data_IF_843965627613
#
_entry.id   IF_843965627613
#
_cell.length_a   1.000
_cell.length_b   1.000
_cell.length_c   1.000
_cell.angle_alpha   90.00
_cell.angle_beta   90.00
_cell.angle_gamma   90.00
#
_symmetry.space_group_name_H-M   'P 1'
#
loop_
_entity.id
_entity.type
_entity.pdbx_description
1 polymer ?
#
# COMPACT_ATOMS: atom_id res chain seq x y z
N UNK A 1 7.44 -20.46 -5.74
CA UNK A 1 6.65 -21.23 -6.63
C UNK A 1 4.91 -20.21 -6.57
N UNK A 2 4.41 -18.76 -7.18
CA UNK A 2 3.05 -18.10 -6.71
C UNK A 2 2.30 -18.76 -7.84
N UNK A 3 0.79 -18.75 -6.71
CA UNK A 3 -0.22 -19.47 -7.00
C UNK A 3 -1.22 -18.44 -7.31
N UNK A 4 -1.35 -18.14 -8.48
CA UNK A 4 -1.93 -16.50 -8.55
C UNK A 4 -3.88 -17.24 -8.82
N UNK A 5 -4.10 -18.48 -8.59
CA UNK A 5 -5.32 -19.67 -8.44
C UNK A 5 -5.83 -19.13 -6.86
N UNK A 6 -5.03 -19.30 -6.41
CA UNK A 6 -4.95 -19.49 -4.61
C UNK A 6 -4.96 -18.09 -4.52
N UNK A 7 -4.14 -17.22 -4.79
CA UNK A 7 -4.04 -16.32 -4.09
C UNK A 7 -5.24 -15.00 -4.28
N UNK A 8 -6.21 -15.26 -5.91
CA UNK A 8 -7.39 -14.53 -5.62
C UNK A 8 -8.77 -15.34 -4.43
N UNK A 9 -8.59 -16.39 -4.45
CA UNK A 9 -9.32 -17.11 -3.15
C UNK A 9 -8.58 -16.76 -1.54
N UNK A 10 -8.07 -16.25 -1.48
CA UNK A 10 -7.68 -15.55 -0.26
C UNK A 10 -8.17 -14.02 -0.19
N UNK A 11 -8.37 -13.45 1.05
CA UNK A 11 -8.72 -12.43 1.54
C UNK A 11 -7.76 -12.08 2.94
N UNK A 12 -6.76 -10.58 2.72
CA UNK A 12 -6.41 -10.20 3.67
C UNK A 12 -7.31 -9.90 5.54
N UNK A 13 -6.70 -10.44 6.33
CA UNK A 13 -7.51 -10.06 7.42
C UNK A 13 -7.70 -8.52 7.83
N UNK A 14 -8.25 -7.39 7.92
CA UNK A 14 -8.45 -5.99 8.54
C UNK A 14 -7.53 -5.62 9.85
N UNK A 15 -7.59 -6.72 10.59
CA UNK A 15 -6.70 -6.59 11.81
C UNK A 15 -5.36 -7.47 12.58
N UNK A 16 -5.27 -8.29 10.88
CA UNK A 16 -3.71 -8.55 11.33
C UNK A 16 -3.30 -9.27 9.48
N UNK A 17 -2.49 -7.96 9.08
CA UNK A 17 -2.38 -8.43 7.51
C UNK A 17 -1.09 -9.75 7.38
N UNK A 18 -0.96 -10.45 8.47
CA UNK A 18 -0.12 -11.60 8.31
C UNK A 18 -1.81 -13.23 8.16
N UNK A 19 -2.70 -12.55 8.38
CA UNK A 19 -3.63 -13.41 7.93
C UNK A 19 -4.37 -13.54 6.84
N UNK A 20 -3.82 -14.49 6.39
CA UNK A 20 -4.72 -14.70 5.12
C UNK A 20 -5.75 -15.65 4.77
N UNK A 21 -7.02 -15.55 4.08
CA UNK A 21 -8.24 -16.33 4.81
C UNK A 21 -9.10 -16.17 3.80
N UNK A 22 -9.57 -17.17 3.34
CA UNK A 22 -10.12 -17.42 2.44
C UNK A 22 -11.76 -17.25 2.33
N UNK A 23 -11.76 -16.15 0.91
CA UNK A 23 -12.96 -14.87 0.95
C UNK A 23 -14.40 -15.60 1.86
N UNK A 24 -14.93 -16.60 1.39
CA UNK A 24 -15.89 -17.71 2.02
C UNK A 24 -16.09 -17.42 3.64
N UNK A 25 -14.60 -17.76 4.55
CA UNK A 25 -14.25 -17.25 5.35
C UNK A 25 -14.32 -16.15 6.44
N UNK A 26 -14.04 -15.24 5.59
CA UNK A 26 -13.51 -14.15 6.04
C UNK A 26 -14.34 -13.26 7.13
N UNK A 27 -15.93 -13.12 6.60
CA UNK A 27 -16.66 -12.93 8.17
C UNK A 27 -17.15 -13.36 9.14
N UNK A 28 -17.26 -15.17 9.40
CA UNK A 28 -16.67 -15.46 10.75
C UNK A 28 -15.48 -15.05 11.16
N UNK A 29 -14.09 -15.26 10.54
CA UNK A 29 -12.93 -15.12 10.81
C UNK A 29 -12.95 -13.69 11.56
N UNK A 30 -13.38 -12.75 10.91
CA UNK A 30 -13.66 -11.18 11.39
C UNK A 30 -14.10 -11.09 13.26
N UNK A 31 -15.33 -12.06 13.29
CA UNK A 31 -16.24 -12.14 14.38
C UNK A 31 -14.64 -12.96 15.31
N UNK A 32 -13.83 -13.77 15.12
CA UNK A 32 -13.64 -14.74 15.88
C UNK A 32 -11.78 -14.23 15.96
N UNK A 33 -11.26 -13.14 15.18
CA UNK A 33 -10.08 -13.22 14.65
C UNK A 33 -9.57 -12.65 16.38
N UNK A 34 -8.29 -13.34 16.89
CA UNK A 34 -7.37 -13.38 18.14
C UNK A 34 -7.20 -11.52 18.08
N UNK A 35 -6.22 -11.01 17.07
CA UNK A 35 -5.94 -9.77 16.61
C UNK A 35 -7.18 -8.82 16.74
N UNK A 36 -8.49 -8.89 16.72
CA UNK A 36 -9.10 -8.46 17.13
C UNK A 36 -8.98 -7.60 18.62
N UNK A 37 -8.61 -6.66 18.16
CA UNK A 37 -8.48 -5.70 19.70
C UNK A 37 -9.84 -4.73 19.78
N UNK A 38 -10.24 -4.44 21.06
CA UNK A 38 -11.49 -3.94 21.15
C UNK A 38 -10.82 -2.64 20.84
N UNK A 39 -11.43 -1.46 20.23
CA UNK A 39 -11.11 -0.05 20.43
C UNK A 39 -11.67 0.50 21.70
N UNK A 40 -10.80 0.74 21.83
CA UNK A 40 -10.60 1.37 23.75
C UNK A 40 -10.81 2.86 23.08
N UNK A 41 -12.13 3.20 22.55
CA UNK A 41 -12.27 4.60 22.27
C UNK A 41 -11.50 5.25 23.60
N UNK A 42 -10.99 6.75 23.30
CA UNK A 42 -10.40 7.30 24.49
C UNK A 42 -11.61 8.08 25.23
N UNK A 43 -12.12 8.01 26.40
CA UNK A 43 -13.08 8.42 26.89
C UNK A 43 -13.29 10.00 26.32
N UNK A 44 -14.41 9.94 25.88
CA UNK A 44 -14.86 11.37 24.83
C UNK A 44 -14.84 12.64 26.41
N UNK A 45 -14.18 13.65 25.95
CA UNK A 45 -14.00 14.23 27.09
C UNK A 45 -15.54 14.96 26.98
N UNK A 46 -16.07 15.17 27.83
CA UNK A 46 -17.50 15.77 28.50
C UNK A 46 -17.67 16.79 27.98
N UNK A 47 -16.81 17.93 27.83
CA UNK A 47 -16.81 19.25 27.92
C UNK A 47 -16.08 19.77 26.69
N UNK A 48 -16.06 18.55 25.49
CA UNK A 48 -15.34 19.44 24.18
C UNK A 48 -16.66 19.95 23.10
N UNK A 49 -17.13 20.65 23.67
CA UNK A 49 -18.01 22.12 22.96
C UNK A 49 -17.00 23.09 22.39
N UNK A 50 -16.44 22.78 21.02
CA UNK A 50 -15.97 23.83 20.48
C UNK A 50 -14.64 23.74 20.50
N UNK A 51 -13.63 23.01 20.87
CA UNK A 51 -12.23 23.00 20.37
C UNK A 51 -12.45 22.40 18.78
N UNK A 52 -11.93 23.44 17.98
CA UNK A 52 -11.52 23.07 16.69
C UNK A 52 -10.31 22.10 16.89
N UNK A 53 -10.46 20.70 16.40
CA UNK A 53 -9.37 19.62 15.91
C UNK A 53 -8.59 20.87 15.33
N UNK A 54 -7.39 21.10 16.26
CA UNK A 54 -5.91 21.36 15.25
C UNK A 54 -5.29 20.17 14.71
N UNK A 55 -5.55 19.93 13.59
CA UNK A 55 -5.07 18.97 12.90
C UNK A 55 -3.18 18.57 13.58
N UNK A 56 -2.92 17.43 14.22
CA UNK A 56 -1.73 17.44 14.40
C UNK A 56 -1.14 17.92 13.48
N UNK A 57 0.50 18.55 13.69
CA UNK A 57 1.86 19.08 12.92
C UNK A 57 2.05 18.00 12.11
N UNK A 58 1.89 17.90 10.80
CA UNK A 58 1.90 16.84 10.14
C UNK A 58 3.85 16.66 10.26
N UNK A 59 4.12 15.83 10.56
CA UNK A 59 5.76 15.28 10.70
C UNK A 59 6.35 15.26 9.42
N UNK A 60 6.95 16.20 9.07
CA UNK A 60 7.85 16.72 7.76
C UNK A 60 8.72 15.39 7.65
N UNK A 61 9.10 14.41 6.82
CA UNK A 61 10.20 14.07 6.59
C UNK A 61 11.33 14.66 5.95
N UNK A 62 12.66 14.73 6.30
CA UNK A 62 13.92 15.05 6.16
C UNK A 62 13.60 15.12 4.42
N UNK A 63 14.07 15.80 3.97
CA UNK A 63 14.12 15.67 2.54
C UNK A 63 14.73 13.87 1.62
N UNK A 64 14.38 13.00 1.15
CA UNK A 64 15.13 12.16 0.49
C UNK A 64 16.22 12.38 -0.09
N UNK A 65 17.59 11.97 0.67
CA UNK A 65 18.92 11.46 -0.11
C UNK A 65 19.07 10.46 -1.43
N UNK A 66 17.87 10.08 -1.28
CA UNK A 66 17.97 9.30 -2.46
C UNK A 66 16.67 9.59 -3.37
N UNK A 67 17.28 10.08 -4.65
CA UNK A 67 16.31 10.80 -6.05
C UNK A 67 16.23 9.81 -6.79
N UNK A 68 15.37 8.77 -6.77
CA UNK A 68 15.25 7.81 -7.82
C UNK A 68 14.84 8.84 -9.23
N UNK A 69 14.22 9.75 -9.10
CA UNK A 69 14.48 10.89 -10.55
C UNK A 69 15.68 10.74 -11.36
N UNK A 70 16.32 11.24 -10.08
CA UNK A 70 17.71 11.95 -10.70
C UNK A 70 18.61 10.60 -11.00
N UNK A 71 18.60 9.47 -10.79
CA UNK A 71 19.03 8.33 -10.91
C UNK A 71 18.82 8.06 -12.48
N UNK A 72 16.99 7.75 -12.79
CA UNK A 72 16.65 8.04 -14.39
C UNK A 72 17.72 8.82 -14.88
N UNK A 73 17.65 9.99 -14.55
CA UNK A 73 17.82 10.98 -15.49
C UNK A 73 19.48 10.77 -15.89
N UNK A 74 20.41 10.58 -14.55
CA UNK A 74 21.73 9.91 -15.28
C UNK A 74 22.24 8.62 -15.89
N UNK A 75 21.15 7.60 -15.93
CA UNK A 75 20.97 6.17 -16.76
C UNK A 75 20.31 6.74 -18.55
N UNK A 76 20.02 8.37 -18.61
CA UNK A 76 19.28 8.64 -19.81
C UNK A 76 20.60 9.15 -20.73
N UNK A 77 21.59 9.94 -19.95
CA UNK A 77 22.63 9.77 -20.71
C UNK A 77 23.96 9.16 -20.47
N UNK A 78 23.57 8.19 -19.53
CA UNK A 78 24.44 7.17 -20.05
C UNK A 78 24.03 5.74 -20.47
N UNK A 79 24.85 5.19 -21.96
CA UNK A 79 24.12 4.25 -22.94
C UNK A 79 23.18 2.84 -22.16
N UNK A 80 22.32 2.53 -21.73
CA UNK A 80 21.11 1.59 -21.42
C UNK A 80 22.59 0.55 -21.53
N UNK A 81 22.99 -0.25 -20.53
CA UNK A 81 23.54 -1.49 -20.30
C UNK A 81 22.49 -2.95 -21.25
N UNK A 82 23.17 -3.70 -22.07
CA UNK A 82 22.25 -4.54 -22.95
C UNK A 82 21.40 -5.17 -22.18
N UNK A 83 21.08 -5.39 -20.96
CA UNK A 83 20.29 -5.79 -19.84
C UNK A 83 18.95 -4.99 -19.94
N UNK A 84 19.20 -4.28 -20.27
CA UNK A 84 17.66 -3.24 -20.06
C UNK A 84 16.63 -3.67 -21.40
N UNK A 85 15.41 -3.94 -20.99
CA UNK A 85 14.66 -3.62 -22.37
C UNK A 85 14.54 -2.13 -22.96
N UNK A 86 15.14 -2.09 -23.96
CA UNK A 86 14.85 -1.18 -24.78
C UNK A 86 13.29 -1.20 -25.60
N UNK A 87 12.32 -0.87 -24.97
CA UNK A 87 10.99 -0.99 -25.15
C UNK A 87 10.92 0.47 -26.02
N UNK A 88 10.99 0.22 -27.58
CA UNK A 88 10.76 1.86 -28.14
C UNK A 88 9.26 2.06 -28.93
N UNK A 89 9.32 3.16 -28.73
CA UNK A 89 8.07 3.68 -28.90
C UNK A 89 7.06 3.15 -29.92
N UNK A 90 7.36 2.14 -30.92
CA UNK A 90 6.89 1.12 -31.83
C UNK A 90 6.64 -0.22 -31.30
N UNK A 91 7.29 -0.40 -29.84
CA UNK A 91 6.70 -1.81 -29.51
C UNK A 91 5.90 -1.65 -28.39
N UNK A 92 5.11 -0.46 -27.99
CA UNK A 92 3.80 -0.51 -27.40
C UNK A 92 2.73 -1.24 -28.19
N UNK A 93 2.07 -2.08 -27.79
CA UNK A 93 0.77 -2.64 -28.58
C UNK A 93 -0.17 -1.50 -28.94
N UNK A 94 -0.60 -1.35 -30.32
CA UNK A 94 -1.32 -0.14 -30.24
C UNK A 94 -2.85 -1.01 -29.47
N UNK A 95 -3.47 0.32 -28.53
CA UNK A 95 -4.31 0.23 -27.80
C UNK A 95 -5.77 0.07 -29.21
N UNK A 96 -6.36 -1.16 -29.29
CA UNK A 96 -7.07 -1.22 -30.59
C UNK A 96 -8.68 -0.77 -30.01
N UNK A 97 -8.98 0.00 -30.75
CA UNK A 97 -10.42 1.05 -30.18
C UNK A 97 -11.45 -0.13 -30.46
#
# INVERSE_FOLDING_TARGET
QNNPKVSRTLATCPFNARHRVPRAHLRSHVTSCPDKLPLELPPEPEDAAGTAWEPPRAWQPPPCREDWDAELSELELEEPPPFILQVTKGDLPVLCH
#
